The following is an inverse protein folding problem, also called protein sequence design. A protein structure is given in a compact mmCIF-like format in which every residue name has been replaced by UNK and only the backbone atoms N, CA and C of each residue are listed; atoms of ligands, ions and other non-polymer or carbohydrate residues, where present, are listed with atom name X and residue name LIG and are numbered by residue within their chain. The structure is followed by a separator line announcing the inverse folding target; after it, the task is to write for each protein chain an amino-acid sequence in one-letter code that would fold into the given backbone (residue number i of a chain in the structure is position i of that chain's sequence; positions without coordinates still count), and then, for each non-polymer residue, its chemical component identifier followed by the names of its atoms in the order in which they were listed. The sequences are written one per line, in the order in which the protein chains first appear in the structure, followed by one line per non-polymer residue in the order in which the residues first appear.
data_IF_795900829756
#
_entry.id   IF_795900829756
#
_cell.length_a   1.000
_cell.length_b   1.000
_cell.length_c   1.000
_cell.angle_alpha   90.00
_cell.angle_beta   90.00
_cell.angle_gamma   90.00
#
_symmetry.space_group_name_H-M   'P 1'
#
loop_
_entity.id
_entity.type
_entity.pdbx_description
1 polymer ?
#
# COMPACT_ATOMS: atom_id res chain seq x y z
N UNK A 1 -0.33 13.77 -3.15
CA UNK A 1 -0.17 12.02 -3.24
C UNK A 1 0.85 11.52 -2.73
N UNK A 2 0.84 10.33 -2.06
CA UNK A 2 2.36 9.55 -1.38
C UNK A 2 2.04 8.34 -2.55
N UNK A 3 2.84 7.85 -2.44
CA UNK A 3 3.91 7.24 -3.59
C UNK A 3 4.92 5.97 -2.31
N UNK A 4 4.58 4.89 -1.70
CA UNK A 4 5.07 4.25 -0.35
C UNK A 4 5.57 3.13 -1.62
N UNK A 5 7.30 2.36 -1.76
CA UNK A 5 7.14 1.25 -2.03
C UNK A 5 7.90 0.46 -1.60
N UNK A 6 7.70 -0.79 -1.10
CA UNK A 6 8.67 -1.49 -0.16
C UNK A 6 9.48 -2.44 -1.03
N UNK A 7 10.32 -2.10 -0.94
CA UNK A 7 11.44 -3.43 -1.59
C UNK A 7 12.24 -3.93 -0.45
N UNK A 8 11.96 -5.39 -1.08
CA UNK A 8 13.32 -6.19 -0.27
C UNK A 8 14.82 -6.11 -1.08
N UNK A 9 15.60 -6.38 0.36
CA UNK A 9 17.32 -6.16 -0.17
C UNK A 9 17.90 -7.39 0.37
N UNK A 10 17.56 -8.71 -0.09
CA UNK A 10 18.38 -10.11 0.49
C UNK A 10 19.61 -9.63 1.14
N UNK A 11 20.10 -9.87 2.57
CA UNK A 11 20.97 -9.38 3.01
C UNK A 11 22.13 -8.37 2.66
N UNK A 12 21.02 -7.24 1.93
CA UNK A 12 21.78 -6.03 1.98
C UNK A 12 22.38 -5.96 0.39
N UNK A 13 22.38 -6.97 -0.40
CA UNK A 13 23.13 -7.41 -1.80
C UNK A 13 22.06 -6.46 -2.58
N UNK A 14 22.15 -5.24 -3.18
CA UNK A 14 21.26 -4.67 -3.88
C UNK A 14 20.85 -4.93 -5.21
N UNK A 15 22.08 -5.86 -5.63
CA UNK A 15 21.34 -6.30 -7.09
C UNK A 15 20.19 -7.30 -6.72
N UNK A 16 19.78 -7.63 -6.21
CA UNK A 16 18.72 -8.73 -5.38
C UNK A 16 17.79 -8.33 -4.79
N UNK A 17 17.75 -6.76 -4.90
CA UNK A 17 16.71 -6.02 -4.66
C UNK A 17 15.11 -6.55 -5.80
N UNK A 18 14.26 -6.47 -4.90
CA UNK A 18 12.51 -6.49 -5.70
C UNK A 18 11.89 -6.10 -4.91
N UNK A 19 10.74 -5.08 -5.25
CA UNK A 19 9.49 -4.96 -4.80
C UNK A 19 8.34 -5.44 -4.38
N UNK A 20 8.29 -5.67 -3.43
CA UNK A 20 7.03 -6.62 -2.88
C UNK A 20 6.57 -6.67 -2.17
N UNK A 21 6.02 -4.71 -2.77
CA UNK A 21 4.80 -3.65 -2.15
C UNK A 21 4.42 -2.31 -2.69
N UNK A 22 4.08 -2.07 -2.75
CA UNK A 22 3.68 -0.66 -2.70
C UNK A 22 2.17 -0.02 -2.43
N UNK A 23 2.06 1.18 -1.77
CA UNK A 23 1.07 1.98 -1.38
C UNK A 23 0.68 3.30 -1.77
N UNK A 24 -0.04 3.53 -2.39
CA UNK A 24 -0.52 5.23 -3.22
C UNK A 24 -1.54 5.54 -1.93
N UNK A 25 -1.53 6.67 -1.54
CA UNK A 25 -2.47 7.38 -0.76
C UNK A 25 -2.84 8.63 -1.32
N UNK A 26 -3.80 9.09 -1.59
CA UNK A 26 -4.73 10.29 -2.60
C UNK A 26 -5.40 11.04 -1.82
N UNK A 27 -5.68 12.46 -1.46
CA UNK A 27 -6.28 13.09 -0.74
C UNK A 27 -7.78 13.10 -1.40
N UNK A 28 -8.41 12.72 -0.97
CA UNK A 28 -9.79 13.07 -1.30
C UNK A 28 -11.23 14.07 -1.08
N UNK A 29 -11.00 14.89 -0.17
CA UNK A 29 -11.38 16.08 0.32
C UNK A 29 -10.05 17.27 0.71
N UNK A 30 -10.58 18.06 -0.14
CA UNK A 30 -9.52 19.38 0.03
C UNK A 30 -10.00 20.05 1.96
N UNK A 31 -10.92 19.06 2.78
CA UNK A 31 -11.01 19.81 3.71
C UNK A 31 -9.72 20.55 4.58
N UNK A 32 -9.67 21.60 4.83
CA UNK A 32 -8.66 22.29 5.43
C UNK A 32 -8.89 21.46 6.56
N UNK A 33 -7.34 21.52 7.09
CA UNK A 33 -7.01 20.90 8.39
C UNK A 33 -7.22 19.31 8.60
N UNK A 34 -8.77 19.16 8.09
CA UNK A 34 -9.07 17.28 8.28
C UNK A 34 -9.38 17.05 6.56
N UNK A 35 -9.12 15.98 6.59
CA UNK A 35 -9.15 15.32 4.96
C UNK A 35 -9.43 13.93 5.17
N UNK A 36 -9.81 13.29 4.36
CA UNK A 36 -9.99 11.61 3.65
C UNK A 36 -9.15 11.20 2.53
N UNK A 37 -8.35 10.16 3.00
CA UNK A 37 -7.41 9.85 1.78
C UNK A 37 -8.07 8.63 1.38
N UNK A 38 -7.74 7.98 -0.36
CA UNK A 38 -8.00 6.99 -0.76
C UNK A 38 -6.91 6.44 -0.85
N UNK A 39 -6.45 4.79 -0.21
CA UNK A 39 -5.35 3.75 -0.14
C UNK A 39 -5.81 2.94 -1.38
N UNK A 40 -4.41 2.58 -2.05
CA UNK A 40 -4.29 1.78 -3.39
C UNK A 40 -3.40 0.79 -2.59
N UNK A 41 -3.45 -0.43 -2.51
CA UNK A 41 -2.03 -1.04 -2.18
C UNK A 41 -1.96 -2.15 -2.90
N UNK A 42 -1.00 -2.82 -3.07
CA UNK A 42 -0.37 -4.04 -4.13
C UNK A 42 0.67 -4.91 -3.53
N UNK A 43 0.54 -6.19 -2.97
CA UNK A 43 1.35 -7.03 -2.61
C UNK A 43 2.01 -7.95 -3.65
N UNK A 44 3.14 -7.76 -3.46
CA UNK A 44 3.68 -9.10 -4.97
C UNK A 44 3.46 -10.44 -4.43
N UNK A 45 3.83 -11.46 -5.53
CA UNK A 45 3.44 -13.14 -4.90
C UNK A 45 4.20 -13.37 -3.98
N UNK A 46 3.77 -13.97 -2.61
CA UNK A 46 4.38 -14.17 -1.43
C UNK A 46 4.77 -15.77 -1.82
N UNK A 47 5.68 -16.88 -2.67
CA UNK A 47 5.60 -17.92 -2.50
C UNK A 47 6.09 -18.72 -1.43
N UNK A 48 6.24 -18.30 -0.19
CA UNK A 48 6.01 -18.59 1.44
C UNK A 48 4.59 -18.80 2.04
N UNK A 49 4.00 -18.03 1.55
CA UNK A 49 2.27 -17.90 2.03
C UNK A 49 1.92 -18.46 1.11
N UNK A 50 2.41 -18.94 -0.18
CA UNK A 50 1.44 -19.44 -1.25
C UNK A 50 0.15 -18.40 -1.74
N UNK A 51 0.68 -17.13 -1.57
CA UNK A 51 -0.27 -16.11 -2.10
C UNK A 51 0.20 -15.57 -3.39
N UNK A 52 -0.86 -15.50 -4.47
CA UNK A 52 -0.48 -14.47 -5.80
C UNK A 52 -0.11 -13.04 -5.78
N UNK A 53 0.16 -12.52 -6.87
CA UNK A 53 0.19 -10.85 -6.50
C UNK A 53 -1.19 -10.64 -6.05
N UNK A 54 -1.78 -9.45 -5.17
CA UNK A 54 -2.91 -9.02 -4.98
C UNK A 54 -3.09 -7.10 -4.86
N UNK A 55 -4.24 -6.56 -4.65
CA UNK A 55 -3.85 -5.81 -4.63
C UNK A 55 -5.55 -5.54 -3.36
N UNK A 56 -5.87 -4.13 -3.16
CA UNK A 56 -6.94 -3.74 -2.21
C UNK A 56 -7.19 -2.46 -2.14
N UNK A 57 -8.12 -1.78 -1.56
CA UNK A 57 -8.31 -0.21 -1.68
C UNK A 57 -8.98 -0.20 -0.55
N UNK A 58 -8.59 0.91 0.14
CA UNK A 58 -8.91 1.29 1.51
C UNK A 58 -9.37 2.58 1.69
N UNK A 59 -10.00 3.81 2.57
CA UNK A 59 -9.90 4.59 3.02
C UNK A 59 -9.34 5.00 4.12
N UNK A 60 -8.68 5.70 4.38
CA UNK A 60 -8.53 6.43 5.75
C UNK A 60 -9.78 7.78 6.00
N UNK A 61 -10.21 7.98 6.82
CA UNK A 61 -11.25 8.95 7.25
C UNK A 61 -10.82 10.15 8.16
N UNK A 62 -10.98 11.20 7.83
CA UNK A 62 -11.07 12.04 9.07
C UNK A 62 -9.71 12.26 9.64
N UNK A 63 -8.58 12.31 8.88
CA UNK A 63 -6.99 12.92 9.06
C UNK A 63 -6.73 13.93 9.65
N UNK A 64 -6.29 14.21 10.71
CA UNK A 64 -5.59 15.86 10.79
C UNK A 64 -4.78 15.81 10.37
N UNK A 65 -4.30 16.84 9.20
CA UNK A 65 -3.09 17.11 8.46
C UNK A 65 -2.06 17.66 9.01
N UNK A 66 -2.40 17.98 10.54
CA UNK A 66 -1.42 18.54 11.43
C UNK A 66 0.11 17.59 11.69
N UNK A 67 -0.65 16.60 12.00
CA UNK A 67 0.18 15.14 12.09
C UNK A 67 1.16 14.69 11.22
N UNK A 68 2.19 13.98 11.98
CA UNK A 68 3.01 14.07 11.25
C UNK A 68 2.58 12.87 9.86
N UNK A 69 3.84 12.91 8.61
CA UNK A 69 3.15 12.01 7.62
C UNK A 69 3.03 10.46 8.12
N UNK A 70 4.04 9.63 8.74
CA UNK A 70 4.45 8.67 9.68
C UNK A 70 2.77 8.21 10.37
N UNK A 71 1.87 9.38 10.71
CA UNK A 71 0.36 9.21 11.23
C UNK A 71 -0.01 8.61 10.27
N UNK A 72 -0.05 9.07 9.37
CA UNK A 72 -0.98 8.96 8.27
C UNK A 72 -0.81 6.85 7.36
N UNK A 73 0.56 7.01 7.32
CA UNK A 73 1.45 5.88 6.67
C UNK A 73 0.66 4.90 8.07
N UNK A 74 0.54 5.31 8.53
CA UNK A 74 0.34 4.12 9.81
C UNK A 74 -0.87 3.59 9.95
N UNK A 75 -1.81 4.52 9.95
CA UNK A 75 -3.58 4.56 9.62
C UNK A 75 -3.69 3.73 8.13
N UNK A 76 -3.09 4.02 7.23
CA UNK A 76 -3.33 3.34 6.18
C UNK A 76 -2.56 2.07 6.09
N UNK A 77 -1.49 1.86 6.57
CA UNK A 77 -1.63 0.67 6.81
C UNK A 77 -2.27 -0.59 7.84
N UNK A 78 -2.70 0.26 8.55
CA UNK A 78 -4.29 -0.47 9.80
C UNK A 78 -5.30 -0.44 8.78
N UNK A 79 -5.63 0.00 7.87
CA UNK A 79 -6.58 0.13 7.07
C UNK A 79 -6.66 -0.98 5.81
N UNK A 80 -4.99 -1.17 5.44
CA UNK A 80 -4.85 -2.13 4.20
C UNK A 80 -4.63 -3.39 4.95
N UNK A 81 -4.61 -3.48 6.21
CA UNK A 81 -4.56 -5.13 6.50
C UNK A 81 -6.10 -5.50 6.82
N UNK A 82 -7.02 -4.64 7.09
CA UNK A 82 -8.42 -5.21 7.03
C UNK A 82 -9.07 -5.37 5.62
N UNK A 83 -8.32 -4.44 4.86
CA UNK A 83 -9.07 -4.50 3.13
C UNK A 83 -9.26 -5.81 3.22
N UNK A 84 -10.26 -6.20 1.84
CA UNK A 84 -10.34 -7.37 1.58
C UNK A 84 -9.28 -7.46 -0.11
N UNK A 85 -8.32 -8.33 0.20
CA UNK A 85 -8.03 -8.24 -1.39
C UNK A 85 -8.28 -8.98 -2.52
N UNK A 86 -7.84 -8.41 -3.26
CA UNK A 86 -8.24 -9.49 -5.27
C UNK A 86 -6.89 -9.99 -5.51
N UNK A 87 -7.34 -11.20 -6.20
CA UNK A 87 -6.17 -11.95 -6.67
C UNK A 87 -5.80 -11.28 -7.80
N UNK A 88 -4.52 -10.43 -8.10
CA UNK A 88 -3.78 -10.09 -9.33
C UNK A 88 -3.88 -11.07 -10.35
N UNK A 89 -4.94 -11.54 -11.39
CA UNK A 89 -5.16 -12.38 -12.07
C UNK A 89 -3.30 -12.55 -12.58
N UNK A 90 -2.90 -14.05 -13.39
CA UNK A 90 -2.01 -14.46 -13.80
C UNK A 90 -1.83 -13.70 -15.30
N UNK A 91 -0.70 -12.75 -15.67
CA UNK A 91 -1.05 -12.09 -17.23
C UNK A 91 -1.41 -13.70 -17.81
N UNK A 92 -2.69 -14.31 -18.46
CA UNK A 92 -2.32 -14.94 -19.56
C UNK A 92 -1.28 -14.93 -20.46
N UNK A 93 -0.50 -16.26 -20.22
CA UNK A 93 0.58 -16.64 -21.54
C UNK A 93 0.05 -16.36 -22.83
N UNK A 94 0.15 -15.11 -23.54
CA UNK A 94 0.18 -15.64 -25.33
C UNK A 94 0.82 -16.34 -25.65
#
# INVERSE_FOLDING_TARGET
MLIITIDLVPGGYESFRRTIGSMRIANISDLADVSDYKVEVTEGANHLAGTSARNARCTVERHDRRQTIWALLAKAADEATRAKFEDLGSPEKE
#
